data_IF_427970714102
#
_entry.id   IF_427970714102
#
_cell.length_a   1.000
_cell.length_b   1.000
_cell.length_c   1.000
_cell.angle_alpha   90.00
_cell.angle_beta   90.00
_cell.angle_gamma   90.00
#
_symmetry.space_group_name_H-M   'P 1'
#
loop_
_entity.id
_entity.type
_entity.pdbx_description
1 polymer ?
#
# COMPACT_ATOMS: atom_id res chain seq x y z
N UNK A 1 18.50 -16.56 14.48
CA UNK A 1 18.59 -16.71 12.95
C UNK A 1 18.49 -15.99 11.69
N UNK A 2 18.97 -15.02 11.32
CA UNK A 2 18.61 -14.68 9.98
C UNK A 2 18.27 -15.01 9.03
N UNK A 3 16.94 -14.94 8.89
CA UNK A 3 16.07 -16.12 8.03
C UNK A 3 15.44 -15.17 6.66
N UNK A 4 16.01 -15.51 5.34
CA UNK A 4 15.29 -14.52 4.03
C UNK A 4 14.20 -15.45 3.63
N UNK A 5 13.23 -15.27 3.30
CA UNK A 5 12.11 -15.64 2.36
C UNK A 5 11.77 -15.49 0.82
N UNK A 6 12.13 -16.42 0.11
CA UNK A 6 11.82 -16.40 -1.06
C UNK A 6 10.35 -16.36 -1.94
N UNK A 7 9.91 -16.76 -1.44
CA UNK A 7 8.10 -17.14 -2.05
C UNK A 7 8.10 -18.01 -2.73
N UNK A 8 9.13 -18.52 -3.73
CA UNK A 8 9.62 -20.12 -4.19
C UNK A 8 10.37 -20.90 -2.83
N UNK A 9 10.36 -22.23 -3.63
CA UNK A 9 11.39 -22.96 -3.68
C UNK A 9 13.15 -22.34 -3.79
N UNK A 10 13.89 -22.88 -2.93
CA UNK A 10 15.30 -22.46 -3.20
C UNK A 10 16.11 -23.23 -4.73
N UNK A 11 15.24 -24.38 -5.22
CA UNK A 11 15.18 -25.03 -6.55
C UNK A 11 14.41 -24.49 -7.54
N UNK A 12 13.77 -24.01 -7.11
CA UNK A 12 12.90 -23.03 -8.69
C UNK A 12 13.76 -21.54 -8.90
N UNK A 13 13.86 -20.81 -7.80
CA UNK A 13 14.79 -19.83 -7.46
C UNK A 13 16.13 -19.85 -9.09
N UNK A 14 16.67 -21.61 -8.70
CA UNK A 14 17.91 -21.81 -9.72
C UNK A 14 17.18 -21.74 -10.98
N UNK A 15 16.29 -22.67 -11.43
CA UNK A 15 15.57 -22.47 -12.57
C UNK A 15 15.19 -21.19 -13.51
N UNK A 16 15.49 -20.37 -12.70
CA UNK A 16 15.00 -19.02 -13.07
C UNK A 16 16.55 -18.10 -13.18
N UNK A 17 17.14 -18.45 -12.45
CA UNK A 17 18.64 -17.54 -12.13
C UNK A 17 18.62 -16.69 -13.28
N UNK A 18 19.28 -16.65 -14.73
CA UNK A 18 19.96 -15.93 -15.18
C UNK A 18 18.61 -14.90 -15.58
N UNK A 19 17.57 -15.20 -16.14
CA UNK A 19 16.14 -13.67 -16.24
C UNK A 19 16.63 -13.04 -14.52
N UNK A 20 16.47 -13.47 -13.93
CA UNK A 20 16.35 -13.25 -12.27
C UNK A 20 17.47 -12.33 -11.95
N UNK A 21 18.69 -12.69 -12.18
CA UNK A 21 19.58 -11.60 -12.05
C UNK A 21 19.90 -10.77 -12.95
N UNK A 22 19.40 -10.47 -14.13
CA UNK A 22 19.21 -9.53 -15.29
C UNK A 22 18.42 -8.34 -14.91
N UNK A 23 17.00 -8.80 -14.24
CA UNK A 23 16.22 -8.27 -13.93
C UNK A 23 16.76 -7.28 -12.68
N UNK A 24 17.28 -8.11 -11.75
CA UNK A 24 17.59 -7.57 -10.99
C UNK A 24 19.07 -6.30 -10.96
N UNK A 25 19.87 -6.70 -12.24
CA UNK A 25 21.02 -5.83 -12.34
C UNK A 25 19.88 -4.30 -12.89
N UNK A 26 19.14 -4.93 -13.87
CA UNK A 26 18.52 -3.63 -14.83
C UNK A 26 17.72 -2.92 -13.28
N UNK A 27 17.05 -3.12 -12.20
CA UNK A 27 16.67 -2.85 -11.33
C UNK A 27 17.62 -1.91 -10.79
N UNK A 28 19.03 -2.33 -9.97
CA UNK A 28 19.53 -1.67 -9.66
C UNK A 28 20.55 -0.59 -10.53
N UNK A 29 20.35 -0.68 -11.79
CA UNK A 29 21.46 0.80 -12.78
C UNK A 29 20.20 1.67 -12.90
N UNK A 30 18.69 1.26 -12.82
CA UNK A 30 18.12 2.47 -13.36
C UNK A 30 17.30 2.75 -11.81
N UNK A 31 18.36 2.49 -10.35
CA UNK A 31 17.86 3.35 -9.08
C UNK A 31 16.24 2.59 -8.59
N UNK A 32 17.02 1.62 -8.49
CA UNK A 32 15.27 1.35 -8.19
C UNK A 32 13.81 1.42 -8.56
N UNK A 33 13.28 1.45 -10.18
CA UNK A 33 11.96 1.56 -10.69
C UNK A 33 11.26 0.63 -10.24
N UNK A 34 9.84 1.19 -10.15
CA UNK A 34 8.76 -0.40 -9.82
C UNK A 34 9.53 -1.35 -10.55
N UNK A 35 9.26 -2.64 -9.73
CA UNK A 35 9.52 -3.77 -9.99
C UNK A 35 8.73 -4.15 -11.64
N UNK A 36 7.78 -3.86 -11.65
CA UNK A 36 6.56 -4.24 -12.24
C UNK A 36 7.30 -3.99 -14.07
N UNK A 37 7.78 -2.88 -13.79
CA UNK A 37 8.30 -2.12 -15.04
C UNK A 37 9.61 -3.27 -16.09
N UNK A 38 10.72 -3.86 -14.74
CA UNK A 38 11.61 -4.56 -14.69
C UNK A 38 10.83 -6.19 -15.04
N UNK A 39 9.98 -6.65 -14.45
CA UNK A 39 9.33 -7.97 -14.72
C UNK A 39 8.92 -8.00 -15.97
N UNK A 40 7.86 -6.97 -16.37
CA UNK A 40 7.19 -7.44 -17.64
C UNK A 40 8.41 -7.65 -18.73
N UNK A 41 9.57 -6.54 -18.86
CA UNK A 41 10.95 -7.12 -19.65
C UNK A 41 11.23 -8.63 -19.69
N UNK A 42 11.73 -8.92 -18.27
CA UNK A 42 12.24 -10.21 -17.53
C UNK A 42 11.44 -11.24 -18.38
N UNK A 43 10.04 -11.22 -17.61
CA UNK A 43 8.95 -12.12 -17.75
C UNK A 43 8.79 -13.03 -19.85
N UNK A 44 9.48 -11.85 -20.71
CA UNK A 44 9.37 -12.64 -22.02
C UNK A 44 10.27 -13.61 -22.03
N UNK A 45 11.42 -13.93 -21.28
CA UNK A 45 12.10 -14.52 -21.53
C UNK A 45 12.14 -15.93 -20.44
N UNK A 46 11.04 -16.01 -19.86
CA UNK A 46 10.17 -17.60 -19.02
C UNK A 46 8.96 -17.65 -19.88
N UNK A 47 8.97 -19.20 -19.40
CA UNK A 47 7.60 -19.43 -19.59
C UNK A 47 6.46 -19.17 -18.50
N UNK A 48 5.12 -19.23 -18.88
CA UNK A 48 4.29 -18.96 -17.94
C UNK A 48 4.33 -19.55 -16.63
N UNK A 49 4.55 -20.47 -16.51
CA UNK A 49 4.65 -21.34 -15.16
C UNK A 49 5.85 -20.54 -13.84
N UNK A 50 7.19 -20.22 -15.19
CA UNK A 50 8.43 -19.31 -14.24
C UNK A 50 7.81 -17.95 -14.09
N UNK A 51 7.40 -17.30 -14.99
CA UNK A 51 7.02 -15.75 -13.91
C UNK A 51 6.68 -15.79 -12.91
N UNK A 52 5.76 -16.10 -11.80
CA UNK A 52 5.96 -16.15 -10.81
C UNK A 52 6.99 -16.25 -9.46
N UNK A 53 7.62 -17.31 -10.29
CA UNK A 53 9.11 -17.87 -9.75
C UNK A 53 9.68 -16.46 -9.82
N UNK A 54 9.71 -16.25 -10.84
CA UNK A 54 10.40 -15.37 -11.26
C UNK A 54 10.50 -13.94 -10.75
N UNK A 55 9.23 -13.68 -10.33
CA UNK A 55 8.86 -12.43 -10.05
C UNK A 55 9.34 -12.47 -8.07
N UNK A 56 8.93 -13.48 -7.54
CA UNK A 56 9.08 -14.13 -6.37
C UNK A 56 10.63 -13.71 -5.88
N UNK A 57 11.32 -14.24 -6.86
CA UNK A 57 13.05 -14.48 -6.97
C UNK A 57 13.88 -13.13 -7.16
N UNK A 58 13.04 -12.49 -8.07
CA UNK A 58 13.59 -10.61 -8.22
C UNK A 58 13.04 -10.10 -7.27
N UNK A 59 12.28 -9.93 -6.33
CA UNK A 59 11.70 -9.28 -4.96
C UNK A 59 12.47 -9.81 -4.10
N UNK A 60 12.77 -11.00 -4.16
CA UNK A 60 13.53 -10.86 -2.78
C UNK A 60 14.67 -10.72 -2.87
N UNK A 61 15.83 -11.05 -3.96
CA UNK A 61 17.16 -10.26 -4.48
C UNK A 61 16.53 -9.09 -4.33
N UNK A 62 16.27 -7.99 -4.29
CA UNK A 62 15.70 -6.28 -4.10
C UNK A 62 15.27 -6.42 -2.58
N UNK A 63 14.56 -6.81 -1.91
CA UNK A 63 14.27 -7.09 -0.90
C UNK A 63 15.52 -7.28 0.60
N UNK A 64 16.45 -7.55 0.04
CA UNK A 64 17.61 -8.48 0.64
C UNK A 64 18.63 -7.82 0.19
N UNK A 65 19.06 -6.93 -0.59
CA UNK A 65 19.93 -6.39 -1.19
C UNK A 65 21.27 -6.06 -0.45
N UNK A 66 20.99 -5.66 0.89
CA UNK A 66 22.05 -4.78 1.95
C UNK A 66 22.26 -6.43 2.24
N UNK A 67 21.67 -6.97 2.78
CA UNK A 67 21.87 -7.83 3.50
C UNK A 67 22.63 -9.35 2.65
N UNK A 68 22.32 -9.47 1.51
CA UNK A 68 22.91 -10.08 0.62
C UNK A 68 24.31 -9.39 0.40
N UNK A 69 24.47 -8.63 0.08
CA UNK A 69 25.59 -7.62 -0.30
C UNK A 69 26.43 -8.27 0.73
N UNK A 70 26.42 -7.91 2.33
CA UNK A 70 27.02 -8.12 3.26
C UNK A 70 27.61 -9.52 3.36
N UNK A 71 26.19 -10.38 3.04
CA UNK A 71 26.70 -12.31 2.63
C UNK A 71 27.78 -12.34 2.19
N UNK A 72 27.52 -12.02 0.54
CA UNK A 72 28.76 -11.99 -0.28
C UNK A 72 30.01 -11.77 -0.40
N UNK A 73 30.28 -10.25 0.70
CA UNK A 73 31.25 -9.87 0.23
C UNK A 73 32.04 -9.26 -0.92
N UNK A 74 30.81 -9.17 -1.85
CA UNK A 74 31.48 -9.35 -3.66
C UNK A 74 29.93 -8.24 -4.13
N UNK A 75 30.36 -7.30 -4.96
CA UNK A 75 28.96 -6.63 -5.80
C UNK A 75 28.53 -6.56 -6.87
N UNK A 76 29.13 -8.30 -7.24
CA UNK A 76 28.01 -9.10 -8.24
C UNK A 76 26.92 -9.41 -7.96
N UNK A 77 25.81 -9.49 -8.59
CA UNK A 77 24.87 -9.60 -8.38
C UNK A 77 24.33 -11.03 -8.53
N UNK A 78 25.45 -11.79 -9.35
CA UNK A 78 25.29 -13.36 -9.41
C UNK A 78 25.87 -14.18 -8.02
N UNK A 79 26.79 -13.18 -7.48
CA UNK A 79 27.16 -13.44 -5.94
C UNK A 79 25.97 -13.20 -4.69
N UNK A 80 25.34 -12.23 -5.26
CA UNK A 80 24.19 -11.78 -4.19
C UNK A 80 22.71 -13.17 -4.56
N UNK A 81 22.70 -13.37 -5.61
CA UNK A 81 21.87 -14.48 -6.15
C UNK A 81 21.98 -16.06 -5.20
N UNK A 82 23.62 -16.22 -5.46
CA UNK A 82 24.03 -17.62 -4.73
C UNK A 82 23.87 -17.43 -3.07
N UNK A 83 24.22 -16.00 -2.56
CA UNK A 83 24.03 -16.23 -1.22
C UNK A 83 22.34 -16.52 -0.70
N UNK A 84 21.83 -15.66 -1.52
CA UNK A 84 20.11 -15.53 -1.66
C UNK A 84 19.38 -17.49 -1.40
N UNK A 85 20.04 -18.25 -2.73
CA UNK A 85 19.82 -19.38 -2.09
C UNK A 85 20.34 -19.96 -1.12
N UNK A 86 22.07 -19.72 -0.65
CA UNK A 86 22.32 -20.42 0.31
C UNK A 86 21.82 -20.06 1.78
N UNK A 87 21.62 -18.69 2.10
CA UNK A 87 20.62 -18.30 3.40
C UNK A 87 19.10 -18.91 3.39
N UNK A 88 18.33 -19.24 1.92
CA UNK A 88 17.34 -19.89 1.89
C UNK A 88 17.28 -21.55 2.41
N UNK A 89 18.34 -22.08 1.92
CA UNK A 89 18.13 -23.54 2.27
C UNK A 89 19.08 -23.50 3.69
N UNK A 90 19.48 -22.31 4.89
CA UNK A 90 19.84 -22.48 5.83
C UNK A 90 21.58 -23.24 5.60
N UNK A 91 22.41 -22.71 4.45
CA UNK A 91 23.47 -23.25 4.57
C UNK A 91 24.32 -22.54 4.97
N UNK A 92 23.94 -21.03 4.83
CA UNK A 92 24.84 -20.11 5.75
C UNK A 92 24.69 -19.23 6.81
N UNK A 93 25.07 -18.85 7.64
CA UNK A 93 24.85 -18.17 9.00
C UNK A 93 25.42 -16.95 9.07
N UNK A 94 24.88 -16.21 9.48
CA UNK A 94 24.96 -14.45 9.73
C UNK A 94 25.08 -13.96 10.87
N UNK A 95 25.03 -14.72 11.96
CA UNK A 95 24.55 -14.01 13.44
C UNK A 95 26.35 -13.72 14.15
N UNK A 96 27.01 -14.45 13.78
CA UNK A 96 28.14 -14.42 14.20
C UNK A 96 29.08 -12.86 13.77
N UNK A 97 28.87 -12.72 12.63
CA UNK A 97 29.51 -12.16 11.24
C UNK A 97 28.49 -10.34 11.70
N UNK A 98 27.02 -10.34 12.05
CA UNK A 98 26.57 -9.44 12.30
C UNK A 98 26.41 -8.90 13.27
N UNK A 99 26.76 -9.46 14.55
CA UNK A 99 27.52 -9.19 15.99
C UNK A 99 28.70 -8.33 16.20
N UNK A 100 29.30 -8.65 15.14
CA UNK A 100 30.90 -7.71 15.26
C UNK A 100 30.04 -6.52 14.75
N UNK A 101 29.26 -5.79 13.94
CA UNK A 101 28.43 -4.36 13.97
C UNK A 101 28.80 -3.78 14.97
N UNK A 102 29.40 -2.35 15.38
CA UNK A 102 29.70 -2.19 16.44
C UNK A 102 28.44 -1.38 16.38
N UNK A 103 28.13 -0.43 15.87
CA UNK A 103 26.21 0.41 15.90
C UNK A 103 24.81 -0.50 15.71
N UNK A 104 24.70 -0.26 16.68
CA UNK A 104 23.15 -1.09 16.42
C UNK A 104 22.02 -0.43 15.26
N UNK A 105 22.19 0.17 14.77
CA UNK A 105 21.44 1.04 13.85
C UNK A 105 21.67 0.21 12.96
N UNK A 106 23.35 0.65 11.95
CA UNK A 106 23.64 -0.70 11.41
C UNK A 106 23.81 -2.23 10.96
N UNK A 107 23.75 -2.73 12.15
CA UNK A 107 23.57 -4.19 12.49
C UNK A 107 22.28 -4.23 12.12
N UNK A 108 21.65 -3.49 12.39
CA UNK A 108 19.82 -4.26 12.43
C UNK A 108 19.43 -3.49 10.91
N UNK A 109 20.10 -2.22 10.39
CA UNK A 109 19.62 -2.15 9.24
C UNK A 109 20.47 -3.48 8.06
N UNK A 110 21.31 -3.72 8.18
CA UNK A 110 22.01 -4.97 8.00
C UNK A 110 21.08 -6.49 7.46
N UNK A 111 20.57 -6.88 9.06
CA UNK A 111 20.25 -8.03 9.33
C UNK A 111 18.58 -7.73 8.68
N UNK A 112 18.03 -6.57 8.84
CA UNK A 112 16.67 -6.58 7.85
C UNK A 112 16.90 -5.96 6.59
N UNK A 113 17.70 -5.76 6.18
CA UNK A 113 18.10 -5.19 4.92
C UNK A 113 17.08 -4.05 4.55
N UNK A 114 17.54 -3.10 5.28
CA UNK A 114 16.34 -1.66 5.24
C UNK A 114 17.73 -0.41 5.44
N UNK A 115 17.26 0.44 4.74
CA UNK A 115 18.24 1.68 4.96
C UNK A 115 18.28 2.31 6.65
N UNK A 116 19.77 2.27 6.95
CA UNK A 116 20.05 3.09 8.57
C UNK A 116 18.99 4.40 9.75
N UNK A 117 18.47 5.21 8.22
CA UNK A 117 17.42 6.12 8.25
C UNK A 117 16.14 5.80 8.45
N UNK A 118 15.91 4.18 8.08
CA UNK A 118 14.23 3.74 8.86
C UNK A 118 15.04 3.53 9.68
N UNK A 119 15.72 2.66 10.28
CA UNK A 119 15.53 2.34 11.49
C UNK A 119 15.57 3.08 12.86
N UNK A 120 16.24 4.40 12.02
CA UNK A 120 16.72 5.47 12.97
C UNK A 120 15.35 6.40 13.50
N UNK A 121 14.07 6.48 11.78
CA UNK A 121 13.16 6.91 12.50
C UNK A 121 12.01 6.01 12.66
N UNK A 122 12.05 5.11 12.57
CA UNK A 122 11.54 3.71 13.49
C UNK A 122 11.47 3.70 15.11
N UNK A 123 12.91 4.16 15.37
CA UNK A 123 13.62 4.36 17.04
C UNK A 123 12.59 5.52 17.26
N UNK A 124 13.15 6.21 16.78
CA UNK A 124 12.26 8.29 16.96
C UNK A 124 11.26 7.91 17.35
N UNK A 125 10.54 7.34 16.27
CA UNK A 125 8.71 7.81 16.13
C UNK A 125 7.59 6.62 17.34
N UNK A 126 8.31 5.54 16.90
CA UNK A 126 7.44 4.27 17.34
C UNK A 126 8.02 3.62 19.30
N UNK A 127 9.53 4.30 19.18
CA UNK A 127 10.19 3.62 20.48
C UNK A 127 11.11 2.62 20.09
N UNK A 128 12.38 2.34 20.95
CA UNK A 128 12.96 1.07 20.84
C UNK A 128 12.56 0.00 20.36
N UNK A 129 11.35 -0.76 21.26
CA UNK A 129 10.71 -1.79 21.10
C UNK A 129 9.80 -2.25 20.22
N UNK A 130 9.83 -1.37 19.14
CA UNK A 130 8.87 -1.72 18.23
C UNK A 130 9.92 -1.43 17.28
N UNK A 131 11.09 -1.17 17.20
CA UNK A 131 12.23 -1.46 16.26
C UNK A 131 11.89 -2.88 15.60
N UNK A 132 12.54 -3.98 16.13
CA UNK A 132 12.33 -5.17 15.70
C UNK A 132 11.16 -5.83 15.12
N UNK A 133 9.78 -5.87 15.60
CA UNK A 133 8.61 -5.89 15.24
C UNK A 133 8.51 -5.41 14.01
N UNK A 134 8.41 -3.80 13.86
CA UNK A 134 8.60 -3.71 12.39
C UNK A 134 9.09 -3.45 11.60
N UNK A 135 10.49 -3.79 11.81
CA UNK A 135 11.65 -4.69 10.54
C UNK A 135 11.23 -5.91 10.11
N UNK A 136 10.82 -6.75 11.25
CA UNK A 136 10.45 -8.14 10.95
C UNK A 136 8.77 -8.23 9.75
N UNK A 137 8.02 -7.06 10.42
CA UNK A 137 6.57 -6.84 9.31
C UNK A 137 6.97 -6.48 8.47
N UNK A 138 8.12 -5.55 8.02
CA UNK A 138 8.33 -4.96 6.10
C UNK A 138 9.35 -6.09 5.84
N UNK A 139 9.24 -6.97 6.04
CA UNK A 139 9.86 -8.28 5.41
C UNK A 139 8.90 -9.57 5.16
N UNK A 140 8.14 -9.56 5.78
CA UNK A 140 7.59 -10.80 5.97
C UNK A 140 6.38 -10.65 3.92
N UNK A 141 6.26 -11.72 3.68
CA UNK A 141 5.41 -11.93 2.34
C UNK A 141 3.68 -11.40 2.37
N UNK A 142 3.78 -10.28 1.39
CA UNK A 142 2.17 -9.91 1.61
C UNK A 142 1.23 -10.87 0.81
N UNK A 143 -0.20 -10.90 1.63
CA UNK A 143 -1.30 -11.78 0.84
C UNK A 143 -1.63 -10.92 0.10
N UNK A 144 -1.83 -11.90 -1.32
CA UNK A 144 -2.41 -11.77 -2.84
C UNK A 144 -3.95 -11.31 -2.04
N UNK A 145 -4.43 -10.04 -2.33
CA UNK A 145 -5.57 -9.58 -1.89
C UNK A 145 -6.45 -8.95 -3.23
N UNK A 146 -7.36 -9.11 -3.53
CA UNK A 146 -8.34 -8.39 -4.21
C UNK A 146 -9.96 -7.75 -3.88
N UNK A 147 -10.07 -7.01 -4.45
CA UNK A 147 -11.64 -5.87 -4.14
C UNK A 147 -12.48 -6.90 -5.21
N UNK A 148 -13.67 -7.65 -5.00
CA UNK A 148 -14.97 -7.76 -5.86
C UNK A 148 -15.34 -6.60 -5.90
N UNK A 149 -15.58 -6.07 -7.68
CA UNK A 149 -16.78 -4.36 -7.54
C UNK A 149 -18.09 -5.24 -7.91
N UNK A 150 -18.36 -4.40 -7.39
CA UNK A 150 -19.81 -4.69 -6.65
C UNK A 150 -21.08 -3.97 -7.67
N UNK A 151 -20.37 -3.29 -8.65
CA UNK A 151 -21.17 -2.84 -9.64
C UNK A 151 -20.99 -4.10 -10.55
N UNK A 152 -20.63 -5.15 -10.85
CA UNK A 152 -20.48 -5.97 -12.01
C UNK A 152 -21.15 -7.33 -10.84
N UNK A 153 -20.80 -7.98 -9.66
CA UNK A 153 -20.79 -9.02 -9.45
C UNK A 153 -21.18 -8.90 -7.52
N UNK A 154 -21.20 -9.78 -7.20
CA UNK A 154 -21.32 -9.89 -5.94
C UNK A 154 -19.49 -11.12 -5.15
N UNK A 155 -19.66 -10.64 -4.18
CA UNK A 155 -18.71 -11.72 -3.39
C UNK A 155 -18.99 -13.08 -3.65
N UNK A 156 -19.73 -13.55 -3.09
CA UNK A 156 -20.34 -15.13 -3.30
C UNK A 156 -20.17 -15.46 -4.84
N UNK A 157 -20.80 -15.15 -6.11
CA UNK A 157 -20.60 -15.13 -7.16
C UNK A 157 -19.22 -15.02 -7.72
N UNK A 158 -18.31 -14.08 -7.11
CA UNK A 158 -16.76 -14.03 -7.74
C UNK A 158 -15.88 -15.20 -7.01
N UNK A 159 -16.31 -15.51 -6.16
CA UNK A 159 -15.40 -16.51 -5.59
C UNK A 159 -15.32 -17.73 -6.36
N UNK A 160 -17.07 -18.02 -6.86
CA UNK A 160 -17.64 -19.28 -7.60
C UNK A 160 -16.46 -19.40 -8.91
N UNK A 161 -17.03 -17.64 -9.59
CA UNK A 161 -15.75 -17.40 -10.94
C UNK A 161 -14.58 -17.93 -10.69
N UNK A 162 -14.17 -17.36 -9.66
CA UNK A 162 -12.40 -17.46 -9.69
C UNK A 162 -12.30 -19.46 -9.28
N UNK A 163 -12.77 -19.98 -8.82
CA UNK A 163 -12.31 -21.11 -8.34
C UNK A 163 -12.82 -21.92 -9.89
N UNK A 164 -13.89 -21.37 -10.65
CA UNK A 164 -14.04 -22.12 -11.85
C UNK A 164 -12.81 -22.04 -12.82
N UNK A 165 -11.80 -20.43 -12.93
CA UNK A 165 -11.09 -20.35 -13.20
C UNK A 165 -9.50 -21.01 -12.60
N UNK A 166 -9.44 -21.95 -11.36
CA UNK A 166 -8.80 -22.26 -11.19
C UNK A 166 -7.77 -21.62 -10.20
N UNK A 167 -8.31 -20.54 -9.42
CA UNK A 167 -7.73 -19.95 -8.20
C UNK A 167 -8.48 -20.29 -7.28
N UNK A 168 -7.62 -20.81 -6.11
CA UNK A 168 -8.42 -20.53 -4.53
C UNK A 168 -8.60 -19.34 -3.88
N UNK A 169 -9.26 -18.80 -3.85
CA UNK A 169 -9.93 -17.51 -2.80
C UNK A 169 -10.64 -17.75 -2.03
N UNK A 170 -10.65 -16.92 -0.91
CA UNK A 170 -11.65 -17.20 0.40
C UNK A 170 -12.05 -15.41 0.46
N UNK A 171 -12.74 -15.52 1.30
CA UNK A 171 -13.18 -13.92 1.85
C UNK A 171 -12.09 -13.19 2.84
N UNK A 172 -11.60 -12.37 2.45
CA UNK A 172 -11.11 -11.61 3.85
C UNK A 172 -11.42 -11.11 4.57
N UNK A 173 -10.63 -11.24 5.96
CA UNK A 173 -11.61 -10.62 7.57
C UNK A 173 -12.12 -9.44 7.72
N UNK A 174 -11.97 -8.32 6.87
CA UNK A 174 -12.64 -7.01 7.68
C UNK A 174 -13.14 -5.90 6.20
N UNK A 175 -12.33 -6.25 5.47
CA UNK A 175 -13.44 -5.56 4.20
C UNK A 175 -14.31 -6.30 3.68
N UNK A 176 -15.61 -5.73 3.52
CA UNK A 176 -16.59 -6.04 2.96
C UNK A 176 -16.46 -7.01 1.70
N UNK A 177 -15.92 -6.32 1.01
CA UNK A 177 -15.73 -6.89 -0.50
C UNK A 177 -14.15 -7.69 -1.03
N UNK A 178 -13.63 -7.94 0.13
CA UNK A 178 -12.51 -8.51 0.26
C UNK A 178 -12.02 -10.16 -0.48
N UNK A 179 -11.37 -10.28 -1.08
CA UNK A 179 -10.94 -11.78 -0.98
C UNK A 179 -9.52 -12.25 -1.29
N UNK A 180 -9.01 -12.79 -0.37
CA UNK A 180 -7.64 -13.18 -0.33
C UNK A 180 -7.47 -14.53 -1.68
N UNK A 181 -6.34 -14.30 -2.45
CA UNK A 181 -5.98 -15.51 -3.31
C UNK A 181 -5.08 -16.04 -3.46
N UNK A 182 -5.19 -17.50 -3.32
CA UNK A 182 -4.10 -18.24 -2.61
C UNK A 182 -3.29 -19.34 -4.11
N UNK A 183 -2.83 -19.87 -3.91
CA UNK A 183 -1.72 -20.85 -4.90
C UNK A 183 -1.16 -19.30 -5.52
N UNK A 184 -0.93 -19.91 -6.89
CA UNK A 184 0.37 -19.30 -8.07
C UNK A 184 -0.22 -18.24 -9.30
N UNK A 185 -1.58 -18.73 -9.84
CA UNK A 185 -2.14 -18.42 -10.60
C UNK A 185 -2.57 -17.09 -10.28
N UNK A 186 -2.24 -16.30 -12.04
CA UNK A 186 -2.44 -15.00 -11.60
C UNK A 186 -3.95 -14.61 -12.16
N UNK A 187 -4.35 -13.52 -10.70
CA UNK A 187 -5.72 -13.00 -11.64
C UNK A 187 -6.14 -12.91 -12.23
N UNK A 188 -5.20 -11.57 -13.03
CA UNK A 188 -4.83 -11.09 -14.33
C UNK A 188 -5.09 -11.60 -15.49
N UNK A 189 -5.54 -13.05 -15.37
CA UNK A 189 -5.42 -13.66 -16.64
C UNK A 189 -6.75 -14.72 -16.28
N UNK A 190 -7.79 -14.27 -15.27
CA UNK A 190 -8.75 -14.55 -15.23
C UNK A 190 -9.84 -13.89 -15.78
N UNK A 191 -11.33 -14.65 -15.79
CA UNK A 191 -12.11 -14.27 -16.55
C UNK A 191 -13.22 -13.11 -15.49
N UNK A 192 -12.94 -13.50 -14.32
CA UNK A 192 -13.18 -12.82 -13.47
C UNK A 192 -12.94 -10.74 -13.71
N UNK A 193 -11.46 -11.37 -14.28
CA UNK A 193 -10.60 -9.98 -14.02
C UNK A 193 -10.71 -9.00 -15.65
N UNK A 194 -10.71 -10.09 -16.46
CA UNK A 194 -11.26 -9.52 -17.89
C UNK A 194 -12.80 -8.54 -17.93
N UNK A 195 -13.56 -9.16 -16.97
CA UNK A 195 -15.16 -8.75 -17.22
C UNK A 195 -15.03 -7.53 -16.14
N UNK A 196 -13.95 -7.31 -15.33
CA UNK A 196 -14.18 -6.25 -14.17
C UNK A 196 -14.92 -6.38 -13.40
N UNK A 197 -14.63 -7.50 -12.94
CA UNK A 197 -15.90 -8.44 -11.57
C UNK A 197 -14.78 -7.97 -10.38
N UNK A 198 -13.51 -8.21 -10.78
CA UNK A 198 -12.48 -7.70 -9.43
C UNK A 198 -11.17 -7.24 -9.96
N UNK A 199 -10.58 -6.26 -8.17
CA UNK A 199 -9.91 -5.35 -8.67
C UNK A 199 -8.62 -5.80 -7.76
N UNK A 200 -7.19 -5.86 -8.15
CA UNK A 200 -5.91 -5.78 -7.01
C UNK A 200 -5.89 -4.87 -6.32
N UNK A 201 -6.17 -5.13 -4.26
CA UNK A 201 -6.27 -4.02 -3.65
C UNK A 201 -5.92 -5.04 -2.24
N UNK A 202 -5.08 -3.84 -1.42
CA UNK A 202 -4.94 -4.50 0.18
C UNK A 202 -5.99 -4.45 0.82
N UNK A 203 -6.13 -5.15 1.49
CA UNK A 203 -7.53 -5.26 2.64
C UNK A 203 -8.02 -3.62 3.27
N UNK A 204 -6.64 -3.22 3.76
CA UNK A 204 -6.80 -1.66 4.38
C UNK A 204 -7.21 -0.77 3.44
N UNK A 205 -6.32 -0.70 2.08
CA UNK A 205 -6.44 -0.25 0.97
C UNK A 205 -8.29 -0.25 0.83
N UNK A 206 -8.68 -1.07 0.90
CA UNK A 206 -10.20 -1.31 0.93
C UNK A 206 -10.88 -0.70 2.06
N UNK A 207 -10.50 -0.89 3.20
CA UNK A 207 -10.91 -0.61 4.87
C UNK A 207 -11.01 1.37 4.79
N UNK A 208 -10.09 1.82 3.75
CA UNK A 208 -10.07 3.37 3.50
C UNK A 208 -11.22 3.73 2.76
N UNK A 209 -10.98 3.15 1.71
CA UNK A 209 -12.50 3.57 1.02
C UNK A 209 -13.89 3.21 1.63
N UNK A 210 -13.76 1.83 2.35
CA UNK A 210 -15.40 1.67 3.53
C UNK A 210 -15.27 3.11 4.21
N UNK A 211 -13.85 3.82 4.62
CA UNK A 211 -14.32 4.83 5.85
C UNK A 211 -15.10 5.97 5.30
N UNK A 212 -14.64 6.04 3.94
CA UNK A 212 -15.45 7.07 3.39
C UNK A 212 -16.84 7.28 3.08
N UNK A 213 -17.44 6.40 3.53
CA UNK A 213 -19.24 6.01 3.81
C UNK A 213 -19.80 7.08 3.21
N UNK A 214 -19.70 7.42 1.25
CA UNK A 214 -21.03 8.31 0.84
C UNK A 214 -21.94 7.90 0.94
N UNK A 215 -22.60 9.05 1.27
CA UNK A 215 -23.94 9.13 1.16
C UNK A 215 -24.80 8.77 -0.49
N UNK A 216 -25.40 8.00 -0.25
CA UNK A 216 -26.08 7.48 -2.19
C UNK A 216 -26.40 9.05 -2.75
N UNK A 217 -26.08 8.84 -3.98
CA UNK A 217 -25.99 9.56 -4.88
C UNK A 217 -25.17 11.36 -5.16
N UNK A 218 -24.54 10.94 -4.14
CA UNK A 218 -23.50 12.30 -3.24
C UNK A 218 -22.57 12.24 -4.26
N UNK A 219 -22.26 14.00 -4.15
CA UNK A 219 -20.78 14.43 -4.86
C UNK A 219 -19.73 13.96 -3.73
N UNK A 220 -18.62 13.20 -4.49
CA UNK A 220 -17.42 12.45 -3.94
C UNK A 220 -15.72 13.57 -4.85
N UNK A 221 -15.11 13.41 -3.96
CA UNK A 221 -13.85 13.77 -4.45
C UNK A 221 -12.69 12.74 -3.86
N UNK A 222 -12.34 12.09 -5.05
CA UNK A 222 -10.96 11.71 -4.43
C UNK A 222 -9.83 12.68 -4.91
N UNK A 223 -9.38 13.08 -4.54
CA UNK A 223 -8.35 14.24 -4.17
C UNK A 223 -6.86 13.82 -4.87
N UNK A 224 -6.36 12.40 -4.36
CA UNK A 224 -5.18 11.80 -4.94
C UNK A 224 -5.66 10.78 -5.35
N UNK A 225 -6.33 10.63 -6.67
CA UNK A 225 -6.87 9.22 -7.10
C UNK A 225 -5.73 8.62 -7.81
N UNK A 226 -4.26 8.71 -8.13
CA UNK A 226 -3.64 7.72 -8.46
C UNK A 226 -4.44 7.12 -9.82
N UNK A 227 -4.04 5.62 -10.22
CA UNK A 227 -4.72 4.49 -10.98
C UNK A 227 -5.83 4.31 -10.64
N UNK A 228 -6.51 5.06 -9.66
CA UNK A 228 -7.91 4.59 -9.58
C UNK A 228 -7.98 3.26 -8.01
N UNK A 229 -7.48 2.71 -7.79
CA UNK A 229 -7.58 1.81 -7.13
C UNK A 229 -9.20 2.27 -5.50
N UNK A 230 -8.90 3.15 -5.44
CA UNK A 230 -9.79 3.97 -4.67
C UNK A 230 -10.92 4.62 -4.61
N UNK A 231 -10.91 4.99 -5.89
CA UNK A 231 -11.82 5.86 -6.93
C UNK A 231 -12.83 4.72 -7.40
N UNK A 232 -12.67 3.91 -7.96
CA UNK A 232 -13.26 2.56 -8.29
C UNK A 232 -13.86 2.12 -6.96
N UNK A 233 -12.96 1.75 -5.71
CA UNK A 233 -14.09 1.61 -4.58
C UNK A 233 -15.02 2.02 -3.97
N UNK A 234 -15.05 3.64 -4.45
CA UNK A 234 -15.89 4.63 -4.29
C UNK A 234 -17.06 4.48 -5.37
N UNK A 235 -16.71 4.24 -6.51
CA UNK A 235 -17.56 4.08 -7.50
C UNK A 235 -18.81 2.70 -7.38
N UNK A 236 -18.63 1.50 -6.59
CA UNK A 236 -18.96 0.49 -6.46
C UNK A 236 -19.85 0.98 -5.04
N UNK A 237 -19.20 1.88 -4.33
CA UNK A 237 -20.31 2.05 -3.03
C UNK A 237 -20.98 2.95 -2.96
N UNK A 238 -20.66 3.71 -4.15
CA UNK A 238 -22.08 4.71 -4.97
C UNK A 238 -22.98 3.89 -5.56
N UNK A 239 -22.70 2.72 -5.83
CA UNK A 239 -23.62 1.62 -6.75
C UNK A 239 -23.36 2.66 -8.53
N UNK A 240 -22.45 2.53 -8.76
CA UNK A 240 -22.68 4.04 -10.17
C UNK A 240 -23.45 5.01 -10.15
N UNK A 241 -24.03 5.41 -9.00
CA UNK A 241 -25.20 6.96 -8.99
C UNK A 241 -23.77 7.78 -8.06
N UNK A 242 -24.34 9.44 -8.20
CA UNK A 242 -23.90 10.17 -7.87
C UNK A 242 -22.92 10.81 -9.03
N UNK A 243 -21.96 12.26 -8.08
CA UNK A 243 -20.65 12.45 -8.37
C UNK A 243 -19.86 11.95 -8.11
N UNK A 244 -18.52 11.38 -8.49
CA UNK A 244 -16.66 10.94 -8.45
C UNK A 244 -16.29 11.88 -9.12
N UNK A 245 -15.58 12.50 -8.85
CA UNK A 245 -14.31 13.37 -9.18
C UNK A 245 -12.78 12.97 -8.63
N UNK A 246 -12.01 12.29 -9.70
CA UNK A 246 -11.20 11.66 -9.55
C UNK A 246 -9.74 13.14 -9.56
N UNK A 247 -8.86 12.99 -8.90
CA UNK A 247 -7.90 14.17 -9.23
C UNK A 247 -6.66 13.67 -8.82
N UNK A 248 -5.78 13.92 -9.55
CA UNK A 248 -4.48 13.39 -9.42
C UNK A 248 -3.57 14.58 -10.41
N UNK A 249 -1.95 14.89 -10.29
CA UNK A 249 -1.53 15.50 -10.91
C UNK A 249 -0.20 15.06 -12.20
N UNK A 250 -0.65 13.49 -12.13
CA UNK A 250 -0.83 12.16 -13.10
C UNK A 250 -1.39 12.31 -14.36
N UNK A 251 -1.31 12.39 -15.45
CA UNK A 251 -1.83 12.43 -16.55
C UNK A 251 -2.25 10.90 -17.44
N UNK A 252 -0.97 9.88 -17.01
CA UNK A 252 -0.70 8.77 -17.06
C UNK A 252 -1.44 7.96 -16.15
N UNK A 253 -1.14 8.41 -14.90
CA UNK A 253 -1.92 7.87 -13.80
C UNK A 253 -3.61 7.86 -14.20
N UNK A 254 -4.34 8.55 -14.43
CA UNK A 254 -5.54 9.47 -14.84
C UNK A 254 -5.84 8.51 -15.90
N UNK A 255 -5.12 8.39 -16.94
CA UNK A 255 -5.54 7.68 -17.99
C UNK A 255 -5.51 5.78 -17.89
N UNK A 256 -4.76 5.51 -16.81
CA UNK A 256 -5.20 3.79 -16.49
C UNK A 256 -6.44 3.93 -15.62
N UNK A 257 -6.61 5.00 -15.26
CA UNK A 257 -7.81 5.06 -13.67
C UNK A 257 -8.98 5.21 -14.95
N UNK A 258 -8.75 6.08 -16.00
CA UNK A 258 -9.82 5.85 -16.98
C UNK A 258 -10.33 4.34 -18.15
N UNK A 259 -8.81 3.85 -17.88
CA UNK A 259 -8.90 2.58 -18.75
C UNK A 259 -9.91 1.31 -17.59
N UNK A 260 -9.42 1.57 -16.61
CA UNK A 260 -9.59 0.55 -15.26
C UNK A 260 -11.59 1.05 -15.13
N UNK A 261 -11.86 1.96 -14.99
CA UNK A 261 -12.85 2.89 -14.85
C UNK A 261 -14.53 2.18 -16.19
N UNK A 262 -13.48 1.96 -17.38
CA UNK A 262 -14.28 1.14 -18.52
C UNK A 262 -14.78 -0.34 -17.99
N UNK A 263 -13.65 -0.63 -17.34
CA UNK A 263 -13.48 -2.12 -17.49
C UNK A 263 -14.22 -2.42 -16.38
N UNK A 264 -14.87 -1.60 -15.03
CA UNK A 264 -14.88 -2.09 -14.26
C UNK A 264 -16.72 -1.34 -14.68
N UNK A 265 -17.26 -0.66 -15.13
CA UNK A 265 -18.23 -0.05 -15.43
C UNK A 265 -18.73 0.92 -14.56
N UNK A 266 -17.39 1.55 -14.39
CA UNK A 266 -17.81 2.64 -13.35
C UNK A 266 -18.26 3.85 -14.17
N UNK A 267 -19.23 4.26 -14.16
CA UNK A 267 -19.53 5.47 -15.21
C UNK A 267 -19.91 6.61 -14.90
N UNK A 268 -19.72 6.75 -13.39
CA UNK A 268 -19.81 8.08 -12.72
C UNK A 268 -18.58 8.97 -12.00
N UNK A 269 -17.24 8.51 -12.63
CA UNK A 269 -16.54 8.81 -12.52
C UNK A 269 -15.81 9.96 -13.94
N UNK A 270 -15.84 10.83 -12.93
CA UNK A 270 -14.96 12.10 -14.19
C UNK A 270 -13.39 12.15 -13.61
N UNK A 271 -12.16 12.14 -14.79
CA UNK A 271 -10.98 12.30 -14.23
C UNK A 271 -10.79 13.79 -14.48
N UNK A 272 -9.85 14.30 -13.59
CA UNK A 272 -9.31 15.78 -14.06
C UNK A 272 -7.81 15.91 -13.12
N UNK A 273 -7.05 16.41 -14.20
CA UNK A 273 -5.78 16.29 -14.12
C UNK A 273 -5.60 17.64 -13.24
N UNK A 274 -5.23 17.61 -12.01
CA UNK A 274 -5.00 18.86 -11.28
C UNK A 274 -4.04 18.53 -10.55
N UNK A 275 -2.75 19.24 -9.98
CA UNK A 275 -2.02 19.77 -8.88
C UNK A 275 -2.30 20.04 -7.73
N UNK A 276 -2.94 19.47 -6.23
CA UNK A 276 -3.92 20.14 -5.42
C UNK A 276 -2.42 20.79 -4.99
N UNK A 277 -1.49 20.56 -5.09
CA UNK A 277 -0.66 21.58 -3.98
C UNK A 277 -0.46 22.97 -4.75
N UNK A 278 -0.90 23.20 -6.38
CA UNK A 278 -0.87 24.21 -6.70
C UNK A 278 -2.17 24.50 -7.47
N UNK A 279 -3.24 24.39 -7.13
CA UNK A 279 -4.04 24.03 -7.96
C UNK A 279 -4.93 25.50 -8.97
N UNK A 280 -4.26 26.54 -8.45
CA UNK A 280 -4.80 27.93 -9.63
C UNK A 280 -6.40 28.10 -8.35
N UNK A 281 -7.39 28.46 -10.15
CA UNK A 281 -8.66 28.57 -9.78
C UNK A 281 -9.21 27.25 -10.51
N UNK A 282 -8.73 26.08 -10.41
CA UNK A 282 -9.10 24.94 -10.95
C UNK A 282 -10.53 24.27 -10.25
N UNK A 283 -10.15 24.64 -8.77
CA UNK A 283 -10.93 23.69 -7.92
C UNK A 283 -11.96 24.92 -7.34
N UNK A 284 -12.12 25.83 -7.73
CA UNK A 284 -12.76 27.39 -7.53
C UNK A 284 -14.38 26.80 -7.15
N UNK A 285 -14.62 26.31 -8.18
CA UNK A 285 -16.56 26.22 -8.41
C UNK A 285 -16.94 24.88 -7.43
N UNK A 286 -16.00 24.12 -6.97
CA UNK A 286 -15.99 23.16 -6.50
C UNK A 286 -15.24 22.95 -4.43
N UNK A 287 -15.93 24.60 -4.17
CA UNK A 287 -15.83 24.92 -2.80
C UNK A 287 -16.78 25.08 -2.35
N UNK A 288 -16.70 23.45 -0.84
CA UNK A 288 -17.90 23.66 -0.33
C UNK A 288 -18.79 22.89 -0.91
N UNK A 289 -18.52 21.99 -1.51
CA UNK A 289 -19.52 21.10 -2.34
C UNK A 289 -19.64 19.86 -2.63
N UNK A 290 -18.81 18.81 -1.71
CA UNK A 290 -18.49 17.73 -1.57
C UNK A 290 -18.84 17.36 -0.12
N UNK A 291 -19.75 16.59 -0.52
CA UNK A 291 -20.26 15.61 0.99
C UNK A 291 -18.73 14.96 1.37
N UNK A 292 -18.26 14.26 0.56
CA UNK A 292 -16.80 13.26 1.18
C UNK A 292 -15.69 13.47 0.42
N UNK A 293 -14.58 13.81 1.27
CA UNK A 293 -13.53 14.20 0.02
C UNK A 293 -12.48 12.94 0.79
N UNK A 294 -12.05 12.56 -0.22
CA UNK A 294 -10.40 11.44 0.39
C UNK A 294 -9.30 11.84 -0.15
N UNK A 295 -8.23 11.99 0.62
CA UNK A 295 -6.58 12.54 0.49
C UNK A 295 -5.97 11.22 0.63
N UNK A 296 -5.76 10.09 0.01
CA UNK A 296 -5.38 9.18 0.23
C UNK A 296 -3.76 9.70 -0.59
N UNK A 297 -3.23 10.17 0.68
CA UNK A 297 -1.81 11.43 0.50
C UNK A 297 -0.90 10.13 -0.06
N UNK A 298 0.28 11.18 -0.77
CA UNK A 298 1.47 10.46 -0.72
C UNK A 298 2.50 10.56 0.15
N UNK A 299 3.19 9.35 0.29
CA UNK A 299 3.83 9.46 1.47
C UNK A 299 4.73 8.31 1.15
N UNK A 300 5.82 7.96 2.27
CA UNK A 300 6.96 6.99 2.24
C UNK A 300 6.50 5.59 1.96
N UNK A 301 4.92 5.29 1.96
CA UNK A 301 4.83 3.89 1.35
C UNK A 301 5.35 2.78 2.33
N UNK A 302 5.75 3.06 3.59
CA UNK A 302 7.00 2.21 4.17
C UNK A 302 5.64 0.73 4.73
N UNK A 303 4.08 0.92 4.97
CA UNK A 303 3.61 0.43 5.48
C UNK A 303 3.09 -0.64 4.11
N UNK A 304 3.56 -0.33 3.01
CA UNK A 304 3.37 -1.49 1.69
C UNK A 304 4.51 -1.49 1.08
N UNK A 305 5.39 -1.37 2.07
CA UNK A 305 7.11 -2.03 1.38
C UNK A 305 7.45 -3.31 1.36
N UNK A 306 6.03 -4.34 1.96
CA UNK A 306 6.65 -5.90 1.50
C UNK A 306 5.85 -6.19 0.10
N UNK A 307 4.92 -5.24 -0.81
CA UNK A 307 4.37 -5.48 -2.13
C UNK A 307 5.78 -4.63 -2.67
N UNK A 308 6.37 -3.52 -2.52
CA UNK A 308 7.29 -2.94 -3.21
C UNK A 308 8.57 -2.54 -2.60
N UNK A 309 9.17 -4.05 -2.66
CA UNK A 309 10.36 -3.69 -1.52
C UNK A 309 11.66 -2.93 -2.36
N UNK A 310 11.64 -2.25 -3.70
CA UNK A 310 12.24 -1.24 -4.53
C UNK A 310 12.20 0.20 -3.56
N UNK A 311 11.00 0.35 -2.89
CA UNK A 311 10.34 1.45 -2.46
C UNK A 311 11.28 2.20 -1.11
N UNK A 312 12.07 0.69 -0.76
CA UNK A 312 13.03 1.34 0.58
C UNK A 312 14.01 1.68 -0.08
N UNK A 313 14.83 1.78 -1.31
CA UNK A 313 16.28 2.11 -1.62
C UNK A 313 15.95 3.29 -2.80
N UNK A 314 14.54 3.68 -3.19
CA UNK A 314 14.27 5.10 -3.47
C UNK A 314 14.34 6.00 -2.83
N UNK A 315 13.92 5.52 -1.38
CA UNK A 315 13.19 6.93 -0.39
C UNK A 315 15.34 6.86 0.85
N UNK A 316 15.19 8.32 0.51
CA UNK A 316 15.97 8.99 1.18
C UNK A 316 15.83 9.88 2.51
N UNK A 317 16.27 10.15 3.55
CA UNK A 317 15.91 10.91 5.16
C UNK A 317 15.07 12.14 4.45
N UNK A 318 15.80 13.16 3.70
CA UNK A 318 14.99 14.21 3.12
C UNK A 318 13.68 14.02 2.61
N UNK A 319 13.28 12.64 2.21
CA UNK A 319 11.95 12.33 1.51
C UNK A 319 10.61 13.18 2.48
N UNK A 320 11.00 12.45 3.72
CA UNK A 320 9.72 12.21 4.71
C UNK A 320 9.55 13.52 4.91
N UNK A 321 10.25 14.44 5.43
CA UNK A 321 9.78 16.18 5.68
C UNK A 321 9.29 16.03 4.48
N UNK A 322 9.92 16.27 3.32
CA UNK A 322 9.09 16.97 2.16
C UNK A 322 7.61 16.26 1.97
N UNK A 323 7.29 14.85 2.13
CA UNK A 323 6.11 14.14 2.27
C UNK A 323 5.12 14.45 3.16
N UNK A 324 5.68 14.84 4.75
CA UNK A 324 4.88 15.40 5.41
C UNK A 324 4.26 16.90 5.08
N UNK A 325 5.10 17.98 4.39
CA UNK A 325 4.91 19.39 4.40
C UNK A 325 3.68 19.02 3.09
N UNK A 326 3.86 18.46 2.12
CA UNK A 326 2.99 18.37 0.98
C UNK A 326 1.70 17.50 1.47
N UNK A 327 1.65 16.73 2.12
CA UNK A 327 0.71 16.01 2.64
C UNK A 327 -0.53 17.42 3.67
N UNK A 328 0.40 17.87 4.63
CA UNK A 328 -0.54 19.03 4.95
C UNK A 328 -1.48 20.22 3.77
N UNK A 329 -0.22 20.42 3.09
CA UNK A 329 -0.79 21.57 1.96
C UNK A 329 -2.06 20.89 1.14
N UNK A 330 -2.28 19.83 1.07
CA UNK A 330 -2.67 18.67 0.47
C UNK A 330 -3.96 18.41 0.98
N UNK A 331 -4.41 18.52 2.39
CA UNK A 331 -5.36 18.76 3.23
C UNK A 331 -5.83 20.25 2.86
N UNK A 332 -4.94 21.34 3.52
CA UNK A 332 -5.92 22.53 3.51
C UNK A 332 -6.42 22.77 2.33
N UNK A 333 -6.10 22.23 0.82
CA UNK A 333 -6.90 22.46 -0.97
C UNK A 333 -8.01 21.43 -0.30
N UNK A 334 -7.94 20.42 0.30
CA UNK A 334 -8.99 19.67 0.03
C UNK A 334 -10.23 20.02 0.96
N UNK A 335 -9.53 20.17 2.29
CA UNK A 335 -10.57 21.11 3.07
C UNK A 335 -11.24 21.77 2.14
N UNK A 336 -11.07 22.59 1.55
CA UNK A 336 -12.23 23.67 1.14
C UNK A 336 -13.02 23.06 0.06
N UNK A 337 -12.91 22.05 0.07
CA UNK A 337 -13.92 21.57 -1.16
C UNK A 337 -14.69 20.92 -0.32
N UNK A 338 -14.90 20.28 1.11
CA UNK A 338 -15.67 19.37 1.87
C UNK A 338 -16.41 20.34 2.34
N UNK A 339 -18.38 20.08 2.09
CA UNK A 339 -19.39 20.62 2.04
C UNK A 339 -19.88 21.05 3.55
N UNK A 340 -20.57 22.18 3.71
CA UNK A 340 -21.35 22.23 5.84
C UNK A 340 -21.51 20.38 5.35
N UNK A 341 -21.23 20.02 6.89
CA UNK A 341 -21.58 18.93 7.97
C UNK A 341 -20.90 17.37 7.05
N UNK A 342 -19.89 17.91 5.70
CA UNK A 342 -19.21 16.96 4.79
C UNK A 342 -17.91 16.44 5.94
N UNK A 343 -17.66 15.43 5.38
CA UNK A 343 -16.39 14.49 6.01
C UNK A 343 -15.24 14.80 4.95
N UNK A 344 -14.10 14.99 5.41
CA UNK A 344 -12.70 14.94 4.90
C UNK A 344 -11.92 13.31 5.36
N UNK A 345 -11.75 12.67 4.97
CA UNK A 345 -10.70 11.34 4.52
C UNK A 345 -9.67 11.74 4.33
N UNK A 346 -8.27 11.52 5.28
CA UNK A 346 -7.38 11.38 5.33
C UNK A 346 -6.56 9.88 5.61
N UNK A 347 -5.80 9.72 4.85
CA UNK A 347 -5.16 8.43 4.40
C UNK A 347 -3.30 8.28 3.65
N UNK A 348 -2.95 7.65 4.70
CA UNK A 348 -1.49 7.03 4.05
C UNK A 348 -1.08 5.11 4.35
N UNK A 349 -0.39 5.35 3.29
CA UNK A 349 0.03 4.02 3.39
C UNK A 349 1.51 3.37 4.32
N UNK A 350 1.68 3.86 5.35
CA UNK A 350 2.59 4.52 6.28
C UNK A 350 2.31 4.51 7.88
N UNK A 351 2.83 3.19 8.35
CA UNK A 351 2.22 3.24 9.64
C UNK A 351 3.58 4.53 10.74
N UNK A 352 4.06 5.59 10.06
CA UNK A 352 4.90 6.62 10.87
C UNK A 352 3.51 7.64 11.02
N UNK A 353 4.22 8.06 12.63
CA UNK A 353 3.12 8.79 13.19
C UNK A 353 2.87 10.16 12.47
N UNK A 354 4.48 11.04 12.34
CA UNK A 354 4.45 12.21 11.50
C UNK A 354 3.62 11.66 10.34
N UNK A 355 3.32 10.88 9.14
CA UNK A 355 2.56 10.80 8.24
C UNK A 355 1.18 10.69 8.66
N UNK A 356 0.81 10.46 9.87
CA UNK A 356 -0.74 9.85 10.41
C UNK A 356 -1.04 11.06 11.13
N UNK A 357 -1.07 10.44 12.54
CA UNK A 357 -1.84 10.96 13.68
C UNK A 357 -1.22 12.89 13.87
N UNK A 358 0.45 12.44 13.77
CA UNK A 358 0.83 13.90 14.71
C UNK A 358 0.16 15.17 13.32
N UNK A 359 0.25 14.70 12.00
CA UNK A 359 -0.19 15.22 10.57
C UNK A 359 -1.58 15.79 10.83
N UNK A 360 -2.45 15.09 11.47
CA UNK A 360 -3.85 15.43 11.33
C UNK A 360 -3.79 16.00 12.62
N UNK A 361 -3.38 15.91 13.90
CA UNK A 361 -3.10 16.63 15.01
C UNK A 361 -2.64 18.53 14.86
N UNK A 362 -1.84 18.03 14.07
CA UNK A 362 -1.17 19.67 13.01
C UNK A 362 -2.56 20.09 12.30
N UNK A 363 -3.45 19.54 11.23
CA UNK A 363 -4.02 20.17 11.01
C UNK A 363 -5.23 20.34 11.75
N UNK A 364 -6.02 19.70 12.71
CA UNK A 364 -6.80 20.40 13.69
C UNK A 364 -6.34 21.55 14.09
N UNK A 365 -5.44 21.73 14.61
CA UNK A 365 -5.13 22.93 15.36
C UNK A 365 -5.18 23.95 14.03
N UNK A 366 -4.73 24.08 12.74
CA UNK A 366 -5.16 25.19 12.60
C UNK A 366 -6.77 24.85 11.51
N UNK A 367 -7.75 24.10 11.70
CA UNK A 367 -8.77 24.09 11.31
C UNK A 367 -9.84 23.80 12.10
N UNK A 368 -10.14 24.09 13.04
CA UNK A 368 -11.19 24.44 14.07
C UNK A 368 -12.72 24.35 13.85
N UNK A 369 -12.67 24.25 12.54
CA UNK A 369 -14.02 24.16 12.02
C UNK A 369 -14.05 22.59 11.63
N UNK A 370 -13.21 21.72 11.87
CA UNK A 370 -13.38 19.99 11.22
C UNK A 370 -13.27 19.40 13.26
N UNK A 371 -13.73 18.29 13.19
CA UNK A 371 -13.76 17.23 14.25
C UNK A 371 -13.57 15.89 14.01
N UNK A 372 -13.11 15.55 14.61
CA UNK A 372 -13.07 13.92 14.81
C UNK A 372 -14.01 12.88 15.04
N UNK A 373 -14.30 12.37 13.82
CA UNK A 373 -15.35 11.09 13.73
C UNK A 373 -14.25 9.99 13.94
N UNK A 374 -14.68 9.03 14.93
CA UNK A 374 -13.98 8.10 15.17
C UNK A 374 -14.52 6.68 13.89
N UNK A 375 -13.61 6.06 13.75
CA UNK A 375 -13.82 5.08 12.39
C UNK A 375 -14.42 4.14 13.53
N UNK A 376 -14.77 3.74 14.55
CA UNK A 376 -15.41 3.17 15.18
C UNK A 376 -16.98 3.55 14.84
N UNK A 377 -17.69 4.79 14.84
CA UNK A 377 -18.72 5.28 14.72
C UNK A 377 -19.13 4.73 13.38
N UNK A 378 -17.67 4.83 12.47
CA UNK A 378 -17.73 4.69 10.96
C UNK A 378 -18.23 2.95 10.74
N UNK A 379 -17.36 2.43 10.88
CA UNK A 379 -16.97 1.02 10.51
C UNK A 379 -17.52 -0.17 11.18
N UNK A 380 -17.94 0.06 12.79
CA UNK A 380 -19.18 -0.35 13.75
C UNK A 380 -17.54 -0.82 14.84
N UNK A 381 -18.03 -1.31 16.03
CA UNK A 381 -17.14 -1.89 17.23
C UNK A 381 -16.79 -2.91 16.96
N UNK A 382 -16.99 -4.06 16.05
CA UNK A 382 -16.35 -5.40 16.18
C UNK A 382 -15.43 -5.59 15.01
N UNK A 383 -15.67 -4.38 13.73
CA UNK A 383 -14.32 -4.21 13.14
C UNK A 383 -12.94 -3.70 13.28
N UNK A 384 -13.28 -2.44 14.38
CA UNK A 384 -12.15 -1.49 14.61
C UNK A 384 -11.22 -2.45 16.07
N UNK A 385 -12.15 -2.96 16.48
CA UNK A 385 -11.15 -3.65 17.88
C UNK A 385 -9.68 -3.79 17.19
N UNK A 386 -9.67 -4.23 15.97
CA UNK A 386 -8.28 -5.08 15.37
C UNK A 386 -7.76 -3.89 15.36
N UNK A 387 -7.98 -3.07 13.75
CA UNK A 387 -7.54 -2.48 13.04
C UNK A 387 -7.34 -0.78 13.45
N UNK A 388 -8.34 -0.40 14.20
CA UNK A 388 -8.19 1.02 14.99
C UNK A 388 -7.23 1.03 15.81
N UNK A 389 -6.83 2.44 16.31
CA UNK A 389 -5.99 3.34 17.57
C UNK A 389 -6.69 2.49 19.03
N UNK A 390 -6.49 2.45 19.92
CA UNK A 390 -7.23 2.21 21.12
C UNK A 390 -8.55 2.65 21.24
N UNK A 391 -8.48 4.03 21.07
CA UNK A 391 -9.78 4.82 21.86
C UNK A 391 -10.58 5.01 20.57
N UNK A 392 -10.24 4.34 19.38
CA UNK A 392 -10.83 4.34 18.05
C UNK A 392 -11.11 4.81 16.97
N UNK A 393 -10.03 6.16 17.38
CA UNK A 393 -10.50 7.15 16.70
C UNK A 393 -9.85 6.70 15.03
N UNK A 394 -8.82 6.37 14.75
CA UNK A 394 -8.55 5.89 14.02
C UNK A 394 -7.70 5.16 13.25
N UNK A 395 -8.00 4.51 11.84
CA UNK A 395 -7.72 3.07 11.76
C UNK A 395 -6.16 3.00 11.79
N UNK A 396 -5.58 2.17 12.36
CA UNK A 396 -4.12 1.88 12.20
C UNK A 396 -3.98 0.19 12.20
N UNK A 397 -3.48 0.07 10.89
CA UNK A 397 -3.51 -1.50 10.53
C UNK A 397 -2.38 -1.94 11.14
N UNK A 398 -1.15 -1.81 11.18
CA UNK A 398 -0.38 -1.62 11.62
C UNK A 398 -0.01 -1.26 13.36
N UNK A 399 -0.08 -2.27 14.61
CA UNK A 399 -0.04 -1.60 15.52
C UNK A 399 1.58 -2.35 16.03
N UNK A 400 1.97 -1.47 16.93
CA UNK A 400 3.26 -1.58 17.43
C UNK A 400 3.34 -1.27 19.24
N UNK A 401 2.42 -0.64 19.92
CA UNK A 401 1.94 -0.40 20.64
C UNK A 401 1.65 -1.67 22.12
N UNK A 402 2.60 -2.56 21.79
CA UNK A 402 2.25 -3.38 22.91
C UNK A 402 1.07 -4.35 23.09
N UNK A 403 -0.12 -3.79 22.05
CA UNK A 403 -1.16 -4.55 22.55
C UNK A 403 -1.14 -5.62 21.13
N UNK A 404 -1.72 -7.06 21.48
CA UNK A 404 -1.57 -8.27 20.64
C UNK A 404 -2.21 -7.85 19.20
N UNK A 405 -1.04 -8.45 18.40
CA UNK A 405 -1.82 -8.01 16.75
C UNK A 405 -3.00 -8.41 16.88
N UNK A 406 -3.85 -7.54 16.56
CA UNK A 406 -5.53 -8.26 16.78
C UNK A 406 -5.76 -8.98 15.76
N UNK A 407 -4.89 -9.68 14.75
CA UNK A 407 -5.12 -10.17 13.67
C UNK A 407 -5.16 -9.61 12.54
N UNK A 408 -4.83 -8.84 11.79
CA UNK A 408 -4.71 -7.81 11.05
C UNK A 408 -4.45 -8.70 9.78
N UNK A 409 -4.64 -10.25 9.84
CA UNK A 409 -4.87 -10.90 8.47
C UNK A 409 -3.41 -10.30 6.98
N UNK A 410 -2.18 -10.45 8.20
CA UNK A 410 -1.47 -9.38 6.99
C UNK A 410 -1.96 -8.19 6.26
N UNK A 411 -2.92 -8.00 6.24
CA UNK A 411 -2.86 -6.25 5.72
C UNK A 411 -1.65 -5.66 5.62
N UNK A 412 -1.39 -4.66 4.91
CA UNK A 412 -0.60 -3.54 4.50
C UNK A 412 -0.10 -2.36 5.61
N UNK A 413 0.30 -1.65 6.17
CA UNK A 413 0.21 -0.51 7.20
C UNK A 413 0.45 0.43 6.79
N UNK A 414 -1.38 0.95 7.74
CA UNK A 414 -2.32 2.18 7.35
C UNK A 414 -2.86 2.78 8.30
N UNK A 415 -2.52 4.40 8.16
CA UNK A 415 -2.90 5.06 8.76
C UNK A 415 -4.17 5.60 7.87
N UNK A 416 -5.47 6.12 8.90
CA UNK A 416 -6.54 7.39 8.09
C UNK A 416 -7.22 7.27 9.55
N UNK A 417 -8.17 8.57 9.18
CA UNK A 417 -8.87 9.47 10.02
C UNK A 417 -9.85 9.69 9.22
N UNK A 418 -11.26 10.27 9.65
CA UNK A 418 -12.83 10.54 9.45
C UNK A 418 -12.55 12.21 9.87
N UNK A 419 -12.57 13.13 9.37
CA UNK A 419 -12.77 14.79 9.95
C UNK A 419 -14.64 14.82 9.25
N UNK A 420 -15.12 15.55 10.13
CA UNK A 420 -16.52 16.45 9.66
C UNK A 420 -16.22 17.74 10.01
N UNK A 421 -16.56 18.30 8.74
CA UNK A 421 -16.69 19.63 9.43
C UNK A 421 -17.92 20.33 9.14
N UNK A 422 -17.53 20.97 10.39
CA UNK A 422 -18.96 22.10 11.69
C UNK A 422 -19.12 23.03 10.68
N UNK A 423 -20.95 23.56 11.19
CA UNK A 423 -20.65 24.95 11.20
C UNK A 423 -20.00 25.90 11.45
N UNK A 424 -19.45 27.39 11.02
CA UNK A 424 -18.75 28.02 11.36
C UNK A 424 -19.69 28.82 12.48
N UNK A 425 -18.80 28.41 13.43
CA UNK A 425 -19.91 29.16 14.81
C UNK A 425 -19.48 30.70 14.47
#
# INVERSE_FOLDING_TARGET
>A
MTTVSLGCTPDEAVHVRLPAVRAYDEARARSWPFLSDVLDGAARSVTEAERAILAATVQALVKYDRLLGFACGAPSSEARFESLVALARGETQLDARLARIASETERLGTEYSVPDWVVAQVRAELGPDAVRPVLSRMNETAPRVARVNTLRTNRQACLAALAADGVDASATTWASQGVTLGGRRSMFRTQAFAAGEIESQDEASQLVAELVAPPPKSFVVDACAGAGGKTLALAALLAGKGKLLALDASPAKLEELRRRARRAGASNVEARVVDLRDPGDALRELSGRASRVLVDAPCTGLGAIRRNPEARWRLSPDDLPRLVMAQAALCKVAARLVAPHGRLIYATCSFLPSEGQMAMDFFLSEHPDFGVVTVRDVLGRKKTEAIATHDGKYLRTWRFDGTPDGGDAGMDGFFACVLRRNDRT
#
